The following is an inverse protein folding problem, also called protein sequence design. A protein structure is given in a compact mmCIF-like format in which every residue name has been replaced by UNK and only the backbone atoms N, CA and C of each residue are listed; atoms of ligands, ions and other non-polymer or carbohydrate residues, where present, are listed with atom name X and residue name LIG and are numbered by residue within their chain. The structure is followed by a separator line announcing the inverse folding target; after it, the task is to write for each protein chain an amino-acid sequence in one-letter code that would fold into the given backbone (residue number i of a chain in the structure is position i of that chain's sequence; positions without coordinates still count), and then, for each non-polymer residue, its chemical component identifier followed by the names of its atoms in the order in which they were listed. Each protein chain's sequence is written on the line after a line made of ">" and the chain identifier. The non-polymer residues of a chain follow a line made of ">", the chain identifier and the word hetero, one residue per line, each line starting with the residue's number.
data_IF_319718452168
#
_entry.id   IF_319718452168
#
_cell.length_a   1.000
_cell.length_b   1.000
_cell.length_c   1.000
_cell.angle_alpha   90.00
_cell.angle_beta   90.00
_cell.angle_gamma   90.00
#
_symmetry.space_group_name_H-M   'P 1'
#
loop_
_entity.id
_entity.type
_entity.pdbx_description
1 polymer ?
#
# COMPACT_ATOMS: atom_id res chain seq x y z
N UNK A 1 -65.14 -21.58 -30.00
CA UNK A 1 -65.87 -20.49 -30.63
C UNK A 1 -64.52 -19.65 -31.47
N UNK A 2 -64.08 -19.88 -32.64
CA UNK A 2 -64.30 -18.73 -33.83
C UNK A 2 -63.56 -17.76 -33.59
N UNK A 3 -62.65 -16.94 -34.49
CA UNK A 3 -62.52 -17.39 -35.79
C UNK A 3 -61.38 -16.04 -36.07
N UNK A 4 -60.43 -16.73 -37.78
CA UNK A 4 -60.19 -15.88 -38.40
C UNK A 4 -59.74 -14.57 -38.11
N UNK A 5 -58.00 -14.26 -38.96
CA UNK A 5 -58.04 -14.27 -40.34
C UNK A 5 -57.08 -13.19 -40.77
N UNK A 6 -56.39 -13.67 -41.05
CA UNK A 6 -55.99 -13.99 -42.70
C UNK A 6 -54.78 -12.61 -43.08
N UNK A 7 -54.10 -12.82 -43.82
CA UNK A 7 -53.21 -11.76 -44.95
C UNK A 7 -52.79 -10.66 -44.31
N UNK A 8 -51.77 -9.93 -44.63
CA UNK A 8 -50.69 -10.28 -45.94
C UNK A 8 -50.35 -9.05 -46.55
N UNK A 9 -48.85 -8.72 -47.07
CA UNK A 9 -48.69 -8.40 -48.29
C UNK A 9 -47.19 -7.97 -47.78
N UNK A 10 -46.16 -8.47 -48.57
CA UNK A 10 -44.67 -8.76 -49.18
C UNK A 10 -44.44 -7.42 -49.77
N UNK A 11 -43.48 -7.04 -50.69
CA UNK A 11 -43.14 -5.99 -51.35
C UNK A 11 -42.38 -4.96 -50.85
N UNK A 12 -41.07 -4.36 -51.14
CA UNK A 12 -39.96 -4.62 -52.27
C UNK A 12 -39.13 -4.57 -52.07
N UNK A 13 -37.83 -5.61 -52.67
CA UNK A 13 -36.47 -5.01 -52.57
C UNK A 13 -35.93 -3.68 -53.21
N UNK A 14 -35.57 -2.90 -52.74
CA UNK A 14 -34.19 -2.19 -53.19
C UNK A 14 -32.62 -1.99 -52.33
N UNK A 15 -31.71 -1.95 -52.66
CA UNK A 15 -30.45 -1.79 -53.46
C UNK A 15 -29.79 -1.09 -51.33
N UNK A 16 -28.87 -2.38 -51.37
CA UNK A 16 -27.40 -2.28 -51.54
C UNK A 16 -26.86 -2.92 -50.01
N UNK A 17 -26.40 -3.72 -50.07
CA UNK A 17 -25.00 -3.69 -50.28
C UNK A 17 -24.01 -3.05 -49.30
N UNK A 18 -24.40 -3.08 -48.40
CA UNK A 18 -23.24 -2.39 -47.73
C UNK A 18 -23.49 -2.39 -45.85
N UNK A 19 -23.92 -3.77 -45.36
CA UNK A 19 -23.99 -3.53 -43.87
C UNK A 19 -23.28 -4.95 -43.27
N UNK A 20 -22.75 -5.31 -43.92
CA UNK A 20 -21.69 -6.92 -43.00
C UNK A 20 -20.34 -6.49 -43.34
N UNK A 21 -19.78 -5.42 -43.12
CA UNK A 21 -18.29 -5.13 -42.29
C UNK A 21 -18.18 -4.40 -41.31
N UNK A 22 -18.78 -4.29 -40.06
CA UNK A 22 -19.44 -3.36 -39.60
C UNK A 22 -19.35 -4.11 -37.99
N UNK A 23 -19.91 -5.45 -38.00
CA UNK A 23 -20.06 -6.31 -37.02
C UNK A 23 -18.60 -6.92 -36.69
N UNK A 24 -17.31 -6.94 -37.23
CA UNK A 24 -15.95 -7.26 -36.48
C UNK A 24 -15.60 -6.24 -36.26
N UNK A 25 -15.56 -5.02 -35.76
CA UNK A 25 -15.22 -3.82 -35.46
C UNK A 25 -15.82 -3.05 -34.24
N UNK A 26 -16.86 -4.16 -33.56
CA UNK A 26 -17.36 -3.92 -32.15
C UNK A 26 -16.81 -4.37 -31.33
N UNK A 27 -16.17 -5.67 -30.79
CA UNK A 27 -15.59 -6.22 -30.53
C UNK A 27 -14.21 -5.94 -30.42
N UNK A 28 -13.21 -5.06 -30.80
CA UNK A 28 -11.81 -4.42 -31.10
C UNK A 28 -12.30 -3.02 -29.79
N UNK A 29 -13.00 -2.17 -29.73
CA UNK A 29 -13.20 -0.95 -29.59
C UNK A 29 -13.81 -0.96 -27.72
N UNK A 30 -14.22 -2.52 -27.36
CA UNK A 30 -14.34 -2.53 -25.74
C UNK A 30 -13.09 -3.10 -25.22
N UNK A 31 -12.16 -3.25 -25.71
CA UNK A 31 -10.87 -3.70 -24.96
C UNK A 31 -10.32 -2.61 -25.27
N UNK A 32 -10.51 -1.55 -25.24
CA UNK A 32 -9.48 -0.61 -25.25
C UNK A 32 -9.87 0.63 -24.74
N UNK A 33 -11.02 0.60 -24.27
CA UNK A 33 -11.73 1.36 -23.23
C UNK A 33 -11.40 0.93 -21.81
N UNK A 34 -11.52 -0.41 -21.45
CA UNK A 34 -11.78 -1.28 -20.10
C UNK A 34 -9.94 -0.94 -20.14
N UNK A 35 -9.21 -0.67 -20.81
CA UNK A 35 -7.55 -0.71 -20.30
C UNK A 35 -7.16 0.71 -19.75
N UNK A 36 -7.95 2.20 -20.46
CA UNK A 36 -8.17 3.20 -20.01
C UNK A 36 -8.01 3.70 -18.57
N UNK A 37 -9.26 2.60 -17.68
CA UNK A 37 -8.98 3.18 -16.40
C UNK A 37 -8.05 2.34 -15.53
N UNK A 38 -7.13 1.87 -15.42
CA UNK A 38 -6.22 1.24 -14.84
C UNK A 38 -4.66 1.96 -14.73
N UNK A 39 -4.83 2.74 -15.43
CA UNK A 39 -3.39 3.76 -14.92
C UNK A 39 -3.32 5.33 -15.24
N UNK A 40 -3.92 5.78 -13.67
CA UNK A 40 -3.86 6.81 -13.13
C UNK A 40 -2.86 7.04 -12.29
N UNK A 41 -1.75 6.84 -12.71
CA UNK A 41 -0.38 6.90 -11.97
C UNK A 41 -1.08 7.98 -11.08
N UNK A 42 -1.30 8.10 -9.51
CA UNK A 42 -1.55 9.27 -8.70
C UNK A 42 -0.16 9.55 -8.09
N UNK A 43 0.42 10.38 -9.01
CA UNK A 43 2.03 11.00 -8.53
C UNK A 43 0.98 11.69 -7.16
N UNK A 44 2.00 10.76 -5.97
CA UNK A 44 1.76 11.21 -5.03
C UNK A 44 2.13 12.09 -4.29
N UNK A 45 1.18 12.89 -3.92
CA UNK A 45 1.73 14.49 -3.43
C UNK A 45 1.25 14.58 -2.22
N UNK A 46 2.07 16.04 -1.71
CA UNK A 46 2.06 16.39 0.23
C UNK A 46 0.65 16.70 -0.14
N UNK A 47 0.35 16.22 1.07
CA UNK A 47 -1.23 16.25 2.06
C UNK A 47 -2.16 15.03 1.04
N UNK A 48 -1.38 14.20 0.48
CA UNK A 48 -2.06 13.56 0.20
C UNK A 48 -2.32 12.46 1.44
N UNK A 49 -4.12 11.44 1.53
CA UNK A 49 -3.85 10.57 2.43
C UNK A 49 -3.75 9.00 2.23
N UNK A 50 -2.45 8.25 2.63
CA UNK A 50 -2.03 7.01 2.23
C UNK A 50 -2.98 5.80 3.36
N UNK A 51 -3.58 4.89 2.87
CA UNK A 51 -3.48 3.42 3.79
C UNK A 51 -2.22 2.69 3.64
N UNK A 52 -1.77 2.59 5.07
CA UNK A 52 -0.04 1.94 5.48
C UNK A 52 -0.15 0.96 6.09
N UNK A 53 0.53 -0.27 6.13
CA UNK A 53 0.89 -0.73 7.23
C UNK A 53 2.15 -0.79 7.39
N UNK A 54 2.37 -0.22 8.96
CA UNK A 54 3.83 -0.69 9.29
C UNK A 54 4.14 -1.89 9.75
N UNK A 55 5.66 -2.42 8.83
CA UNK A 55 6.30 -3.17 8.79
C UNK A 55 7.41 -3.49 10.05
N UNK A 56 7.88 -2.18 10.01
CA UNK A 56 9.85 -2.14 10.53
C UNK A 56 9.64 -0.81 11.59
N UNK A 57 10.29 -0.35 12.09
CA UNK A 57 10.99 1.33 12.61
C UNK A 57 12.38 1.06 11.99
N UNK A 58 12.70 2.59 12.23
CA UNK A 58 14.08 3.01 11.74
C UNK A 58 14.77 3.36 13.15
N UNK A 59 16.25 3.56 12.96
CA UNK A 59 16.48 4.19 14.24
C UNK A 59 16.15 5.50 14.87
N UNK A 60 15.45 6.46 14.59
CA UNK A 60 14.77 7.27 14.92
C UNK A 60 13.75 7.39 15.20
N UNK A 61 12.99 5.64 15.41
CA UNK A 61 11.99 5.54 15.78
C UNK A 61 10.70 5.80 14.80
N UNK A 62 10.81 6.08 13.08
CA UNK A 62 9.64 6.03 12.54
C UNK A 62 9.32 4.89 12.43
N UNK A 63 8.26 4.26 11.92
CA UNK A 63 7.22 3.30 11.10
C UNK A 63 8.11 3.80 9.99
N UNK A 64 8.01 2.35 9.28
CA UNK A 64 8.42 2.00 7.90
C UNK A 64 6.98 1.41 6.92
N UNK A 65 6.31 1.86 6.38
CA UNK A 65 5.71 1.11 5.31
C UNK A 65 6.03 1.22 4.02
N UNK A 66 5.56 0.36 3.37
CA UNK A 66 6.06 -0.30 1.63
C UNK A 66 4.71 -0.04 0.80
N UNK A 67 4.58 1.39 -0.14
CA UNK A 67 2.79 1.12 -1.02
C UNK A 67 3.35 0.81 -2.55
N UNK A 68 2.98 0.93 -3.10
CA UNK A 68 3.22 1.33 -4.85
C UNK A 68 4.88 0.97 -5.32
N UNK A 69 5.43 0.59 -4.32
CA UNK A 69 7.15 0.51 -4.72
C UNK A 69 7.52 1.24 -3.81
N UNK A 70 7.14 2.18 -3.33
CA UNK A 70 7.46 3.62 -2.44
C UNK A 70 7.89 2.96 -0.92
N UNK A 71 8.93 3.65 0.07
CA UNK A 71 9.16 3.50 1.29
C UNK A 71 8.58 4.98 1.79
N UNK A 72 7.94 4.19 2.59
CA UNK A 72 7.02 5.94 3.25
C UNK A 72 7.35 4.98 4.74
N UNK A 73 8.17 6.49 5.45
CA UNK A 73 8.95 6.67 6.92
C UNK A 73 7.39 7.63 7.65
N UNK A 74 6.95 6.91 8.40
CA UNK A 74 5.13 7.31 9.24
C UNK A 74 5.89 7.75 10.73
N UNK A 75 5.97 9.29 10.80
CA UNK A 75 5.93 9.47 12.31
C UNK A 75 4.57 8.95 13.16
N UNK A 76 5.24 8.39 14.61
CA UNK A 76 4.01 8.60 15.65
C UNK A 76 3.53 6.86 15.32
N UNK A 77 4.40 6.06 14.54
CA UNK A 77 3.21 4.68 14.53
C UNK A 77 4.59 3.57 14.98
N UNK A 78 3.41 2.75 14.99
CA UNK A 78 4.43 1.12 16.30
C UNK A 78 4.31 0.13 14.40
N UNK A 79 5.14 -0.99 14.93
CA UNK A 79 5.28 -2.10 13.89
C UNK A 79 3.80 -2.59 14.13
N UNK A 80 3.23 -3.11 13.39
CA UNK A 80 2.10 -3.71 13.30
C UNK A 80 0.38 -2.95 13.30
N UNK A 81 0.49 -1.58 12.70
CA UNK A 81 -0.15 -0.38 13.26
C UNK A 81 -0.96 -0.58 11.61
N UNK A 82 -1.82 -0.28 11.52
CA UNK A 82 -2.73 -0.08 10.01
C UNK A 82 -3.13 1.10 10.16
N UNK A 83 -2.52 2.74 9.27
CA UNK A 83 -2.74 3.70 9.80
C UNK A 83 -3.26 3.89 8.43
N UNK A 84 -4.27 5.62 8.29
CA UNK A 84 -4.04 6.35 7.36
C UNK A 84 -3.10 7.67 7.46
N UNK A 85 -2.07 7.38 6.91
CA UNK A 85 -1.09 8.64 7.10
C UNK A 85 -1.17 9.52 6.25
N UNK A 86 -0.82 10.67 6.44
CA UNK A 86 -1.13 12.46 5.52
C UNK A 86 0.45 12.28 5.00
N UNK A 87 1.32 12.47 3.79
CA UNK A 87 2.01 12.42 2.91
C UNK A 87 2.31 14.29 3.64
N UNK A 88 3.61 14.19 4.13
CA UNK A 88 4.21 15.50 4.71
C UNK A 88 5.39 16.16 3.25
N UNK A 89 6.31 14.65 2.63
CA UNK A 89 7.30 15.24 1.86
C UNK A 89 7.41 13.95 1.15
N UNK A 90 7.15 14.36 -0.48
CA UNK A 90 7.49 13.27 -1.46
C UNK A 90 9.19 13.29 -1.69
N UNK A 91 9.69 12.27 -1.86
CA UNK A 91 11.35 12.22 -2.67
C UNK A 91 11.02 11.02 -3.78
N UNK A 92 12.32 10.97 -4.63
CA UNK A 92 12.56 10.09 -5.62
C UNK A 92 12.14 8.78 -5.29
N UNK A 93 12.55 8.46 -4.11
CA UNK A 93 12.51 6.98 -3.58
C UNK A 93 11.82 6.48 -2.61
N UNK A 94 11.53 7.55 -1.59
CA UNK A 94 10.44 7.67 -0.69
C UNK A 94 10.10 8.60 0.04
N UNK A 95 9.17 8.61 0.79
CA UNK A 95 8.01 9.81 1.69
C UNK A 95 7.68 9.60 2.68
N UNK A 96 8.12 11.14 3.34
CA UNK A 96 7.77 11.11 5.04
C UNK A 96 6.05 11.05 5.13
N UNK A 97 5.85 10.86 6.06
CA UNK A 97 4.11 10.75 6.17
C UNK A 97 4.18 10.76 8.02
N UNK A 98 2.88 11.55 8.36
CA UNK A 98 2.72 11.34 9.75
C UNK A 98 0.69 10.41 10.17
N UNK A 99 1.07 9.54 11.18
CA UNK A 99 -0.34 8.85 11.63
C UNK A 99 -1.42 10.25 11.12
N UNK A 100 -2.61 10.31 10.14
CA UNK A 100 -3.59 11.38 10.42
C UNK A 100 -4.61 10.05 10.96
N UNK A 101 -5.03 9.12 11.02
CA UNK A 101 -5.78 8.16 11.77
C UNK A 101 -4.98 6.92 11.78
N UNK A 102 -5.24 6.34 12.91
CA UNK A 102 -4.77 4.95 13.68
C UNK A 102 -5.97 4.11 13.59
N UNK A 103 -6.24 3.31 12.44
CA UNK A 103 -7.18 2.43 11.92
C UNK A 103 -7.06 1.26 12.83
N UNK A 104 -6.41 0.51 12.76
CA UNK A 104 -5.83 -0.29 14.01
C UNK A 104 -5.00 -0.30 14.46
N UNK A 105 -4.76 -0.55 15.51
CA UNK A 105 -3.53 -0.56 16.61
C UNK A 105 -2.97 -1.90 16.56
N UNK A 106 -1.72 -1.90 16.82
CA UNK A 106 -0.81 -2.99 16.91
C UNK A 106 -0.87 -3.31 18.37
N UNK A 107 -1.00 -4.85 18.16
CA UNK A 107 -0.91 -5.48 19.63
C UNK A 107 0.29 -5.42 20.58
N UNK A 108 1.33 -4.76 19.99
CA UNK A 108 2.62 -4.18 20.20
C UNK A 108 3.02 -2.55 20.83
N UNK A 109 1.63 -1.71 20.67
CA UNK A 109 1.63 -1.12 21.34
C UNK A 109 1.20 -1.08 22.45
N UNK A 110 1.83 0.28 22.93
CA UNK A 110 1.99 0.83 24.72
C UNK A 110 1.72 1.91 24.63
N UNK A 111 1.23 2.28 26.22
CA UNK A 111 1.12 3.86 25.96
C UNK A 111 2.73 4.49 26.96
N UNK A 112 3.21 5.47 26.67
CA UNK A 112 4.65 5.71 27.04
C UNK A 112 4.36 6.42 28.54
N UNK A 113 5.42 5.92 29.20
CA UNK A 113 5.17 6.17 30.35
C UNK A 113 5.38 7.94 30.57
N UNK A 114 6.50 8.35 30.11
CA UNK A 114 6.36 9.92 29.80
C UNK A 114 5.72 10.70 29.01
N UNK A 115 5.26 11.40 29.88
CA UNK A 115 4.35 12.62 28.79
C UNK A 115 4.32 13.30 28.10
N UNK A 116 5.02 13.46 27.98
CA UNK A 116 6.27 14.36 26.74
C UNK A 116 6.77 13.70 26.14
N UNK A 117 7.26 12.06 25.88
CA UNK A 117 7.81 11.57 25.04
C UNK A 117 7.83 12.03 23.62
N UNK A 118 6.58 12.13 23.06
CA UNK A 118 6.58 12.72 21.71
C UNK A 118 7.38 14.19 21.49
N UNK A 119 7.06 14.63 22.53
CA UNK A 119 7.44 15.88 22.29
C UNK A 119 9.00 16.79 22.23
N UNK A 120 9.40 15.52 23.18
CA UNK A 120 10.82 15.87 23.45
C UNK A 120 12.06 15.37 23.18
N UNK A 121 11.39 14.22 22.31
CA UNK A 121 12.62 13.77 20.95
C UNK A 121 13.81 12.90 21.91
N UNK A 122 13.85 12.69 23.28
CA UNK A 122 14.26 11.69 23.83
C UNK A 122 14.32 10.06 24.02
N UNK A 123 12.62 9.71 24.28
CA UNK A 123 12.37 8.46 23.97
C UNK A 123 11.50 8.09 22.73
N UNK A 124 12.00 7.51 21.84
CA UNK A 124 11.80 7.49 20.08
C UNK A 124 10.58 5.92 20.36
N UNK A 125 10.77 5.07 21.07
CA UNK A 125 10.68 3.47 21.28
C UNK A 125 9.27 3.45 22.15
N UNK A 126 9.33 4.46 23.30
CA UNK A 126 8.57 3.77 24.31
C UNK A 126 7.07 4.10 24.22
N UNK A 127 6.43 3.80 22.90
CA UNK A 127 5.18 4.04 22.57
C UNK A 127 4.96 1.78 21.80
N UNK A 128 6.15 0.87 21.88
CA UNK A 128 6.33 0.03 21.18
C UNK A 128 6.45 -0.62 23.19
N UNK A 129 5.83 -2.25 22.53
CA UNK A 129 5.89 -3.10 23.84
C UNK A 129 7.51 -3.57 23.97
N UNK A 130 7.88 -3.74 25.54
CA UNK A 130 9.71 -3.98 25.71
C UNK A 130 9.73 -5.45 24.85
N UNK A 131 9.20 -6.46 24.74
CA UNK A 131 9.30 -7.80 24.29
C UNK A 131 9.67 -7.27 22.43
N UNK A 132 8.80 -6.31 21.53
CA UNK A 132 8.95 -6.33 20.57
C UNK A 132 10.28 -5.18 20.33
N UNK A 133 10.76 -4.21 21.20
CA UNK A 133 11.50 -3.40 21.03
C UNK A 133 13.08 -4.33 21.59
N UNK A 134 12.66 -5.20 22.21
CA UNK A 134 13.83 -6.35 22.03
C UNK A 134 14.27 -6.84 20.75
N UNK A 135 13.16 -7.96 20.40
CA UNK A 135 13.29 -8.43 19.32
C UNK A 135 13.96 -7.41 17.99
N UNK A 136 13.33 -6.27 17.66
CA UNK A 136 13.60 -5.51 17.02
C UNK A 136 15.33 -5.24 17.17
N UNK A 137 15.85 -4.84 18.13
CA UNK A 137 17.13 -4.39 18.83
C UNK A 137 18.62 -5.45 18.20
N UNK A 138 17.72 -6.84 18.75
CA UNK A 138 18.40 -8.15 18.15
C UNK A 138 18.84 -8.17 16.63
N UNK A 139 17.91 -7.74 15.65
CA UNK A 139 18.03 -8.02 14.19
C UNK A 139 18.42 -7.14 13.97
N UNK A 140 18.69 -5.65 14.44
CA UNK A 140 19.28 -4.88 13.96
C UNK A 140 20.59 -5.17 14.41
N UNK A 141 21.36 -5.45 15.29
CA UNK A 141 22.69 -6.14 15.74
C UNK A 141 23.01 -7.33 14.92
N UNK A 142 22.27 -8.13 14.49
CA UNK A 142 22.13 -9.25 13.71
C UNK A 142 22.33 -8.88 12.09
N UNK A 143 21.75 -7.46 11.75
CA UNK A 143 21.97 -7.32 10.00
C UNK A 143 23.02 -6.57 10.25
N UNK A 144 23.43 -5.85 11.47
CA UNK A 144 24.53 -4.90 11.11
C UNK A 144 25.91 -5.93 11.06
N UNK A 145 26.05 -7.18 11.90
CA UNK A 145 27.17 -8.01 12.17
C UNK A 145 27.24 -8.82 10.54
N UNK A 146 25.75 -9.01 10.02
CA UNK A 146 26.17 -9.76 8.41
C UNK A 146 25.97 -8.96 7.45
N UNK A 147 26.08 -7.51 7.57
CA UNK A 147 26.08 -6.47 6.39
C UNK A 147 27.58 -5.81 6.43
N UNK A 148 27.81 -5.30 7.79
CA UNK A 148 28.83 -4.48 7.87
C UNK A 148 30.27 -5.11 8.68
N UNK A 149 29.71 -6.18 9.44
CA UNK A 149 31.15 -7.54 10.04
C UNK A 149 31.42 -8.12 8.64
N UNK A 150 30.70 -8.48 7.64
CA UNK A 150 30.64 -9.57 6.87
C UNK A 150 30.64 -11.03 7.34
N UNK A 151 29.92 -11.31 8.65
CA UNK A 151 29.63 -12.67 9.53
C UNK A 151 28.70 -13.11 8.19
N UNK A 152 28.34 -14.15 8.19
CA UNK A 152 27.28 -15.35 7.76
C UNK A 152 26.44 -15.58 8.79
N UNK A 153 25.35 -15.72 8.15
CA UNK A 153 23.85 -15.39 9.10
C UNK A 153 24.12 -16.82 10.07
N UNK A 154 24.49 -17.79 9.82
CA UNK A 154 24.63 -18.44 10.67
C UNK A 154 25.70 -18.66 11.51
N UNK A 155 26.88 -17.65 11.40
CA UNK A 155 27.39 -17.32 12.74
C UNK A 155 27.06 -16.17 13.92
N UNK A 156 26.16 -15.52 13.00
CA UNK A 156 25.71 -14.32 13.97
C UNK A 156 24.28 -15.56 14.72
N UNK A 157 23.63 -16.26 14.45
CA UNK A 157 22.52 -16.86 15.23
C UNK A 157 23.31 -17.74 16.61
N UNK A 158 23.78 -18.56 15.81
CA UNK A 158 24.93 -19.39 16.93
C UNK A 158 25.76 -18.85 18.26
N UNK A 159 25.76 -17.19 18.26
CA UNK A 159 26.04 -16.55 18.85
C UNK A 159 25.02 -15.58 19.39
N UNK A 160 23.88 -16.23 19.26
CA UNK A 160 22.87 -15.66 19.85
C UNK A 160 22.06 -15.89 21.54
N UNK A 161 22.97 -17.30 21.47
CA UNK A 161 22.45 -18.03 22.56
C UNK A 161 23.38 -17.75 23.54
N UNK A 162 24.23 -16.96 23.72
CA UNK A 162 25.70 -16.58 24.53
C UNK A 162 25.35 -16.12 25.77
#
# INVERSE_FOLDING_TARGET
>A
MFAKTKLGKNMTEENKSEKNKSNQRKSEKNSSEKTKLRNKEHSLQKNDLIMLEITDLTEEGQGVGKKDGLIFFVKDSVMGDKVEARILKVKKNYAYAKVENLLEASPHRIAPLCPVAGKCGGCQLQHLSYEKELAWKEDRIAQSLIRIAGLSPEEVERKKEG
#
